data_IF_584605036005
#
_entry.id   IF_584605036005
#
_cell.length_a   1.000
_cell.length_b   1.000
_cell.length_c   1.000
_cell.angle_alpha   90.00
_cell.angle_beta   90.00
_cell.angle_gamma   90.00
#
_symmetry.space_group_name_H-M   'P 1'
#
loop_
_entity.id
_entity.type
_entity.pdbx_description
1 polymer ?
2 non-polymer ?
3 water ?
#
# COMPACT_ATOMS: atom_id res chain seq x y z
N UNK A 3 19.43 22.27 0.81
CA UNK A 3 19.59 20.77 0.96
C UNK A 3 18.29 20.12 1.38
N UNK A 4 18.15 18.82 1.12
CA UNK A 4 16.99 18.04 1.57
C UNK A 4 16.86 18.28 3.08
N UNK A 5 15.63 18.61 3.55
CA UNK A 5 15.46 18.74 4.96
C UNK A 5 15.77 17.45 5.69
N UNK A 6 16.10 17.62 6.98
CA UNK A 6 16.57 16.52 7.80
C UNK A 6 15.65 16.32 9.00
N UNK A 7 15.55 15.09 9.43
CA UNK A 7 14.70 14.70 10.55
C UNK A 7 15.46 13.69 11.35
N UNK A 8 15.15 13.61 12.64
CA UNK A 8 15.69 12.57 13.48
C UNK A 8 15.30 11.18 12.92
N UNK A 9 16.21 10.23 12.98
CA UNK A 9 15.95 8.81 12.60
C UNK A 9 14.75 8.25 13.30
N UNK A 10 14.67 8.48 14.63
CA UNK A 10 13.55 7.91 15.37
C UNK A 10 12.20 8.47 14.86
N UNK A 11 12.08 9.79 14.72
CA UNK A 11 10.89 10.42 14.27
C UNK A 11 10.55 9.96 12.84
N UNK A 12 11.58 9.80 11.99
CA UNK A 12 11.34 9.37 10.60
C UNK A 12 10.82 7.92 10.61
N UNK A 13 11.34 7.07 11.50
CA UNK A 13 10.86 5.71 11.60
C UNK A 13 9.39 5.68 12.02
N UNK A 14 9.04 6.53 12.98
CA UNK A 14 7.64 6.73 13.36
C UNK A 14 6.78 7.23 12.19
N UNK A 15 7.27 8.24 11.49
CA UNK A 15 6.48 8.84 10.38
C UNK A 15 6.27 7.85 9.24
N UNK A 16 7.22 6.96 9.03
CA UNK A 16 7.10 5.89 8.04
C UNK A 16 6.31 4.66 8.53
N UNK A 17 5.87 4.68 9.78
CA UNK A 17 5.03 3.61 10.32
C UNK A 17 5.73 2.38 10.85
N UNK A 18 7.03 2.44 11.03
CA UNK A 18 7.78 1.33 11.59
C UNK A 18 7.40 1.11 13.02
N UNK A 19 7.05 2.20 13.71
CA UNK A 19 6.55 2.15 15.10
C UNK A 19 5.31 2.99 15.26
N UNK A 20 4.54 2.69 16.32
CA UNK A 20 3.25 3.33 16.53
C UNK A 20 3.33 4.72 17.13
N UNK A 21 4.41 4.98 17.87
CA UNK A 21 4.62 6.29 18.54
C UNK A 21 6.08 6.74 18.42
N UNK A 22 6.32 8.03 18.63
CA UNK A 22 7.69 8.53 18.64
C UNK A 22 8.52 7.88 19.77
N UNK A 23 7.95 7.71 20.96
CA UNK A 23 8.72 7.07 22.04
C UNK A 23 9.10 5.64 21.71
N UNK A 24 8.17 4.87 21.12
CA UNK A 24 8.49 3.51 20.73
C UNK A 24 9.60 3.50 19.63
N UNK A 25 9.56 4.48 18.71
CA UNK A 25 10.59 4.57 17.70
C UNK A 25 12.00 4.80 18.28
N UNK A 26 12.08 5.67 19.30
CA UNK A 26 13.36 5.92 19.94
C UNK A 26 13.88 4.62 20.55
N UNK A 27 13.01 3.89 21.23
CA UNK A 27 13.39 2.63 21.85
C UNK A 27 13.83 1.62 20.78
N UNK A 28 13.12 1.62 19.66
CA UNK A 28 13.45 0.73 18.57
C UNK A 28 14.82 1.02 17.96
N UNK A 29 15.15 2.29 17.76
CA UNK A 29 16.48 2.62 17.28
C UNK A 29 17.56 2.18 18.30
N UNK A 30 17.28 2.43 19.56
CA UNK A 30 18.19 2.02 20.64
C UNK A 30 18.42 0.51 20.64
N UNK A 31 17.38 -0.23 20.29
CA UNK A 31 17.44 -1.71 20.26
C UNK A 31 18.03 -2.27 18.94
N UNK A 32 18.44 -1.38 18.01
CA UNK A 32 19.12 -1.76 16.80
C UNK A 32 18.15 -2.28 15.76
N UNK A 33 16.89 -1.90 15.86
CA UNK A 33 15.86 -2.45 14.98
C UNK A 33 15.62 -1.65 13.71
N UNK A 34 16.20 -0.47 13.60
CA UNK A 34 15.99 0.39 12.42
C UNK A 34 17.21 0.35 11.53
N UNK A 35 16.98 -0.02 10.25
CA UNK A 35 18.09 -0.11 9.31
C UNK A 35 17.76 0.66 8.03
N UNK A 36 18.81 1.11 7.36
CA UNK A 36 18.72 1.81 6.09
C UNK A 36 18.34 0.82 4.98
N UNK A 37 17.33 1.14 4.17
CA UNK A 37 16.91 0.24 3.10
C UNK A 37 18.05 0.04 2.07
N UNK A 38 18.72 1.11 1.69
CA UNK A 38 19.66 1.04 0.55
C UNK A 38 20.88 0.23 0.91
N UNK A 39 21.40 0.40 2.13
CA UNK A 39 22.68 -0.27 2.47
C UNK A 39 22.61 -1.27 3.62
N UNK A 40 21.46 -1.39 4.27
CA UNK A 40 21.29 -2.37 5.33
C UNK A 40 21.99 -2.08 6.66
N UNK A 41 22.59 -0.91 6.76
CA UNK A 41 23.27 -0.50 7.99
C UNK A 41 22.29 -0.06 9.07
N UNK A 42 22.58 -0.45 10.32
CA UNK A 42 21.75 -0.14 11.49
C UNK A 42 22.06 1.31 11.91
N UNK A 43 21.03 2.02 12.30
CA UNK A 43 21.18 3.31 12.97
C UNK A 43 21.37 3.07 14.46
N UNK A 44 22.35 3.74 15.04
CA UNK A 44 22.61 3.57 16.48
C UNK A 44 22.12 4.72 17.37
N UNK A 45 21.90 5.89 16.79
CA UNK A 45 21.50 7.06 17.59
C UNK A 45 20.13 7.57 17.17
N UNK A 46 19.17 7.49 18.10
CA UNK A 46 17.83 7.98 17.72
C UNK A 46 17.75 9.40 17.22
N UNK A 47 18.63 10.25 17.70
CA UNK A 47 18.61 11.64 17.31
C UNK A 47 19.46 12.05 16.14
N UNK A 48 20.08 11.10 15.44
CA UNK A 48 20.83 11.43 14.25
C UNK A 48 19.88 12.04 13.21
N UNK A 49 20.25 13.17 12.65
CA UNK A 49 19.46 13.88 11.67
C UNK A 49 19.87 13.36 10.30
N UNK A 50 18.88 12.85 9.56
CA UNK A 50 19.09 12.29 8.21
C UNK A 50 18.09 12.89 7.23
N UNK A 51 18.37 12.82 5.93
CA UNK A 51 17.50 13.30 4.90
C UNK A 51 16.11 12.70 5.06
N UNK A 52 15.10 13.54 4.95
CA UNK A 52 13.75 13.09 5.26
C UNK A 52 13.16 12.16 4.19
N UNK A 53 13.91 11.95 3.09
CA UNK A 53 13.58 11.00 2.06
C UNK A 53 14.15 9.62 2.27
N UNK A 54 14.92 9.46 3.35
CA UNK A 54 15.61 8.18 3.58
C UNK A 54 14.66 7.06 3.83
N UNK A 55 14.74 6.02 3.03
CA UNK A 55 13.89 4.85 3.24
C UNK A 55 14.44 3.98 4.36
N UNK A 56 13.58 3.64 5.30
CA UNK A 56 13.94 2.87 6.45
C UNK A 56 13.18 1.54 6.41
N UNK A 57 13.71 0.56 7.15
CA UNK A 57 13.02 -0.68 7.39
C UNK A 57 13.38 -1.26 8.73
N UNK A 58 12.64 -2.30 9.15
CA UNK A 58 12.99 -3.00 10.37
C UNK A 58 14.02 -4.06 10.11
N UNK A 59 14.89 -4.22 11.09
CA UNK A 59 15.90 -5.25 11.08
C UNK A 59 15.25 -6.57 10.76
N UNK A 60 15.83 -7.23 9.78
CA UNK A 60 15.35 -8.57 9.39
C UNK A 60 14.27 -8.63 8.32
N UNK A 61 13.75 -7.48 7.94
CA UNK A 61 12.76 -7.43 6.82
C UNK A 61 13.52 -7.68 5.54
N UNK A 62 13.09 -8.73 4.83
CA UNK A 62 13.69 -9.05 3.55
C UNK A 62 12.99 -8.21 2.51
N UNK A 63 13.72 -7.31 1.94
CA UNK A 63 13.14 -6.26 1.08
C UNK A 63 13.96 -6.09 -0.19
N UNK A 64 13.34 -6.40 -1.34
CA UNK A 64 13.88 -6.33 -2.68
C UNK A 64 13.60 -5.00 -3.42
N UNK A 65 12.82 -4.12 -2.79
CA UNK A 65 12.24 -2.95 -3.44
C UNK A 65 12.75 -1.64 -2.85
N UNK A 66 12.47 -0.55 -3.51
CA UNK A 66 12.98 0.76 -3.09
C UNK A 66 12.41 1.21 -1.75
N UNK A 67 11.24 0.69 -1.39
CA UNK A 67 10.60 1.06 -0.13
C UNK A 67 9.88 -0.13 0.47
N UNK A 68 9.78 -0.12 1.79
CA UNK A 68 9.17 -1.16 2.53
C UNK A 68 7.71 -1.40 2.15
N UNK A 69 7.02 -0.37 1.67
CA UNK A 69 5.66 -0.58 1.25
C UNK A 69 5.50 -1.58 0.14
N UNK A 70 6.57 -1.80 -0.63
CA UNK A 70 6.50 -2.86 -1.65
C UNK A 70 6.12 -4.23 -1.09
N UNK A 71 6.42 -4.49 0.18
CA UNK A 71 6.05 -5.75 0.82
C UNK A 71 4.54 -6.01 0.72
N UNK A 72 3.73 -4.96 0.73
CA UNK A 72 2.27 -5.09 0.66
C UNK A 72 1.85 -5.71 -0.66
N UNK A 73 2.34 -5.15 -1.77
CA UNK A 73 2.01 -5.67 -3.09
C UNK A 73 2.66 -7.03 -3.33
N UNK A 74 3.86 -7.23 -2.83
CA UNK A 74 4.50 -8.53 -2.90
C UNK A 74 3.62 -9.62 -2.32
N UNK A 75 3.09 -9.37 -1.14
CA UNK A 75 2.20 -10.34 -0.55
C UNK A 75 0.99 -10.56 -1.41
N UNK A 76 0.35 -9.48 -1.85
CA UNK A 76 -0.87 -9.58 -2.63
C UNK A 76 -0.66 -10.43 -3.88
N UNK A 77 0.44 -10.22 -4.60
CA UNK A 77 0.66 -10.96 -5.87
C UNK A 77 0.75 -12.46 -5.53
N UNK A 78 1.39 -12.80 -4.40
CA UNK A 78 1.53 -14.22 -4.02
C UNK A 78 0.17 -14.80 -3.55
N UNK A 79 -0.51 -14.15 -2.60
CA UNK A 79 -1.72 -14.73 -2.00
C UNK A 79 -2.92 -14.76 -2.95
N UNK A 80 -2.95 -13.86 -3.94
CA UNK A 80 -3.99 -13.86 -4.97
C UNK A 80 -3.56 -14.51 -6.29
N UNK A 81 -2.34 -15.06 -6.32
CA UNK A 81 -1.78 -15.72 -7.50
C UNK A 81 -1.97 -14.87 -8.74
N UNK A 82 -1.41 -13.66 -8.69
CA UNK A 82 -1.57 -12.68 -9.76
C UNK A 82 -0.28 -12.49 -10.51
N UNK A 83 -0.43 -12.33 -11.83
CA UNK A 83 0.65 -12.00 -12.74
C UNK A 83 0.45 -10.62 -13.34
N UNK A 84 1.53 -9.87 -13.44
CA UNK A 84 1.54 -8.63 -14.22
C UNK A 84 2.48 -8.71 -15.43
N UNK A 85 2.91 -9.93 -15.76
CA UNK A 85 3.86 -10.13 -16.85
C UNK A 85 3.31 -9.55 -18.16
N UNK A 86 4.08 -8.64 -18.76
CA UNK A 86 3.79 -8.01 -20.04
C UNK A 86 2.52 -7.18 -20.06
N UNK A 87 2.09 -6.74 -18.87
CA UNK A 87 0.88 -5.92 -18.77
C UNK A 87 1.16 -4.46 -18.62
N UNK A 88 0.23 -3.68 -19.10
CA UNK A 88 0.11 -2.24 -18.80
C UNK A 88 -0.60 -2.11 -17.44
N UNK A 89 0.05 -1.46 -16.50
CA UNK A 89 -0.43 -1.36 -15.12
C UNK A 89 -0.47 0.08 -14.67
N UNK A 90 -1.24 0.31 -13.60
CA UNK A 90 -1.32 1.63 -12.95
C UNK A 90 -1.14 1.46 -11.47
N UNK A 91 -0.26 2.29 -10.90
CA UNK A 91 0.06 2.33 -9.47
C UNK A 91 -0.52 3.65 -8.95
N UNK A 92 -1.64 3.54 -8.24
CA UNK A 92 -2.37 4.70 -7.73
C UNK A 92 -1.91 4.97 -6.30
N UNK A 93 -1.24 6.10 -6.11
CA UNK A 93 -0.54 6.40 -4.89
C UNK A 93 0.92 5.95 -4.90
N UNK A 94 1.61 6.17 -6.00
CA UNK A 94 2.94 5.60 -6.22
C UNK A 94 3.98 6.00 -5.22
N UNK A 95 3.87 7.23 -4.75
CA UNK A 95 4.80 7.73 -3.74
C UNK A 95 6.23 7.55 -4.18
N UNK A 96 7.10 7.07 -3.31
CA UNK A 96 8.49 6.94 -3.65
C UNK A 96 8.81 5.78 -4.61
N UNK A 97 7.85 4.87 -4.82
CA UNK A 97 7.98 3.89 -5.87
C UNK A 97 7.91 2.42 -5.48
N UNK A 98 7.61 2.07 -4.24
CA UNK A 98 7.66 0.65 -3.83
C UNK A 98 6.81 -0.27 -4.70
N UNK A 99 5.56 0.09 -4.93
CA UNK A 99 4.68 -0.76 -5.73
C UNK A 99 5.12 -0.79 -7.19
N UNK A 100 5.55 0.36 -7.73
CA UNK A 100 6.05 0.41 -9.10
C UNK A 100 7.22 -0.53 -9.30
N UNK A 101 8.11 -0.55 -8.31
CA UNK A 101 9.26 -1.43 -8.34
C UNK A 101 8.82 -2.91 -8.33
N UNK A 102 7.88 -3.27 -7.46
CA UNK A 102 7.31 -4.61 -7.43
C UNK A 102 6.79 -4.99 -8.83
N UNK A 103 6.04 -4.10 -9.45
CA UNK A 103 5.46 -4.45 -10.72
C UNK A 103 6.50 -4.59 -11.83
N UNK A 104 7.52 -3.73 -11.83
CA UNK A 104 8.63 -3.85 -12.81
C UNK A 104 9.36 -5.17 -12.62
N UNK A 105 9.66 -5.49 -11.38
CA UNK A 105 10.38 -6.75 -11.10
C UNK A 105 9.58 -7.99 -11.44
N UNK A 106 8.27 -7.87 -11.51
CA UNK A 106 7.40 -8.94 -11.87
C UNK A 106 6.97 -8.88 -13.32
N UNK A 107 7.65 -8.10 -14.13
CA UNK A 107 7.50 -8.19 -15.57
C UNK A 107 6.54 -7.27 -16.26
N UNK A 108 5.99 -6.27 -15.52
CA UNK A 108 5.11 -5.28 -16.16
C UNK A 108 5.76 -4.65 -17.39
N UNK A 109 4.96 -4.45 -18.42
CA UNK A 109 5.41 -3.77 -19.63
C UNK A 109 5.47 -2.25 -19.47
N UNK A 110 4.52 -1.70 -18.71
CA UNK A 110 4.41 -0.27 -18.57
C UNK A 110 3.72 -0.05 -17.24
N UNK A 111 4.20 0.92 -16.45
CA UNK A 111 3.57 1.32 -15.21
C UNK A 111 3.28 2.81 -15.25
N UNK A 112 1.99 3.19 -15.19
CA UNK A 112 1.64 4.57 -14.92
C UNK A 112 1.71 4.78 -13.42
N UNK A 113 2.64 5.60 -12.96
CA UNK A 113 2.90 5.78 -11.51
C UNK A 113 2.28 7.11 -11.13
N UNK A 114 1.07 7.05 -10.55
CA UNK A 114 0.25 8.22 -10.29
C UNK A 114 0.31 8.61 -8.83
N UNK A 115 0.51 9.91 -8.57
CA UNK A 115 0.52 10.39 -7.17
C UNK A 115 0.08 11.82 -7.14
N UNK A 116 -0.61 12.20 -6.09
CA UNK A 116 -1.05 13.58 -5.92
C UNK A 116 0.06 14.49 -5.46
N UNK A 117 1.11 13.93 -4.89
CA UNK A 117 2.26 14.68 -4.40
C UNK A 117 3.21 15.15 -5.48
N UNK A 118 4.27 15.85 -5.06
CA UNK A 118 5.28 16.43 -5.91
C UNK A 118 6.63 15.80 -5.61
N UNK A 119 7.34 15.39 -6.67
CA UNK A 119 8.76 14.96 -6.54
C UNK A 119 8.91 13.90 -5.46
N UNK A 120 8.11 12.83 -5.58
CA UNK A 120 8.20 11.73 -4.66
C UNK A 120 8.96 10.52 -5.25
N UNK A 121 8.67 10.21 -6.51
CA UNK A 121 9.20 9.00 -7.13
C UNK A 121 10.72 9.12 -7.29
N UNK A 122 11.43 8.08 -6.86
CA UNK A 122 12.89 8.10 -6.97
C UNK A 122 13.31 8.08 -8.44
N UNK A 123 14.45 8.73 -8.75
CA UNK A 123 14.78 8.93 -10.13
C UNK A 123 15.05 7.66 -10.91
N UNK A 124 15.61 6.61 -10.30
CA UNK A 124 15.88 5.37 -11.04
C UNK A 124 14.60 4.77 -11.60
N UNK A 125 13.50 4.98 -10.89
CA UNK A 125 12.19 4.55 -11.39
C UNK A 125 11.56 5.56 -12.35
N UNK A 126 11.62 6.85 -12.02
CA UNK A 126 11.10 7.90 -12.89
C UNK A 126 11.63 7.78 -14.31
N UNK A 127 12.92 7.51 -14.39
CA UNK A 127 13.63 7.48 -15.63
C UNK A 127 13.65 6.12 -16.33
N UNK A 128 13.03 5.13 -15.70
CA UNK A 128 12.94 3.79 -16.32
C UNK A 128 12.05 3.86 -17.54
N UNK A 129 12.50 3.24 -18.62
CA UNK A 129 11.74 3.23 -19.89
C UNK A 129 10.35 2.65 -19.77
N UNK A 130 10.10 1.85 -18.73
CA UNK A 130 8.80 1.18 -18.51
C UNK A 130 7.87 2.01 -17.62
N UNK A 131 8.31 3.17 -17.14
CA UNK A 131 7.54 3.93 -16.18
C UNK A 131 7.09 5.26 -16.78
N UNK A 132 5.86 5.65 -16.48
CA UNK A 132 5.30 6.96 -16.83
C UNK A 132 4.86 7.59 -15.50
N UNK A 133 5.73 8.44 -14.97
CA UNK A 133 5.41 9.16 -13.74
C UNK A 133 4.39 10.24 -14.03
N UNK A 134 3.34 10.25 -13.20
CA UNK A 134 2.24 11.21 -13.30
C UNK A 134 1.97 11.76 -11.88
N UNK A 135 2.85 12.69 -11.49
CA UNK A 135 2.76 13.36 -10.19
C UNK A 135 1.91 14.62 -10.29
N UNK A 136 1.54 15.13 -9.13
CA UNK A 136 0.58 16.23 -9.01
C UNK A 136 -0.73 15.90 -9.71
N UNK A 137 -1.13 14.63 -9.61
CA UNK A 137 -2.27 14.04 -10.33
C UNK A 137 -3.19 13.46 -9.30
N UNK A 138 -4.43 13.96 -9.28
CA UNK A 138 -5.48 13.52 -8.38
C UNK A 138 -6.36 12.51 -9.07
N UNK A 139 -6.18 11.24 -8.71
CA UNK A 139 -6.82 10.16 -9.43
C UNK A 139 -8.33 10.20 -9.42
N UNK A 140 -8.91 10.85 -8.43
CA UNK A 140 -10.36 10.97 -8.40
C UNK A 140 -10.89 11.61 -9.72
N UNK A 141 -10.07 12.43 -10.39
CA UNK A 141 -10.45 13.15 -11.61
C UNK A 141 -9.95 12.51 -12.88
N UNK A 142 -9.45 11.27 -12.77
CA UNK A 142 -8.88 10.61 -13.96
C UNK A 142 -9.82 10.49 -15.11
N UNK A 143 -9.27 10.67 -16.31
CA UNK A 143 -10.00 10.42 -17.54
C UNK A 143 -9.15 9.54 -18.46
N UNK A 144 -9.80 8.70 -19.28
CA UNK A 144 -9.02 7.75 -20.07
C UNK A 144 -8.05 8.41 -21.05
N UNK A 145 -8.35 9.62 -21.52
CA UNK A 145 -7.47 10.33 -22.41
C UNK A 145 -6.09 10.61 -21.81
N UNK A 146 -5.99 10.60 -20.47
CA UNK A 146 -4.75 10.90 -19.80
C UNK A 146 -3.72 9.78 -19.95
N UNK A 147 -4.17 8.60 -20.35
CA UNK A 147 -3.37 7.38 -20.37
C UNK A 147 -3.11 7.02 -21.83
N UNK A 148 -2.07 7.63 -22.38
CA UNK A 148 -1.93 7.66 -23.84
C UNK A 148 -1.25 6.46 -24.48
N UNK A 149 -0.63 5.59 -23.68
CA UNK A 149 0.06 4.44 -24.20
C UNK A 149 -0.72 3.16 -24.02
N UNK A 150 -2.02 3.31 -23.82
CA UNK A 150 -2.88 2.16 -23.59
C UNK A 150 -3.47 2.19 -22.20
N UNK A 151 -4.71 1.72 -22.08
CA UNK A 151 -5.34 1.62 -20.77
C UNK A 151 -4.80 0.41 -20.05
N UNK A 152 -4.67 0.54 -18.73
CA UNK A 152 -4.12 -0.56 -17.95
C UNK A 152 -5.08 -1.72 -17.72
N UNK A 153 -4.53 -2.91 -17.53
CA UNK A 153 -5.26 -4.11 -17.18
C UNK A 153 -5.03 -4.59 -15.77
N UNK A 154 -4.17 -3.89 -15.01
CA UNK A 154 -3.92 -4.21 -13.62
C UNK A 154 -3.75 -2.86 -12.92
N UNK A 155 -4.33 -2.75 -11.72
CA UNK A 155 -4.17 -1.54 -10.91
C UNK A 155 -3.84 -1.94 -9.49
N UNK A 156 -2.95 -1.20 -8.85
CA UNK A 156 -2.75 -1.23 -7.42
C UNK A 156 -3.17 0.10 -6.83
N UNK A 157 -3.73 0.04 -5.64
CA UNK A 157 -4.16 1.24 -4.93
C UNK A 157 -3.62 1.26 -3.53
N UNK A 158 -2.90 2.32 -3.19
CA UNK A 158 -2.40 2.51 -1.81
C UNK A 158 -2.38 4.02 -1.59
N UNK A 159 -3.52 4.51 -1.10
CA UNK A 159 -3.71 5.91 -0.91
C UNK A 159 -4.06 6.18 0.56
N UNK A 160 -3.76 7.40 1.01
CA UNK A 160 -4.05 7.78 2.39
C UNK A 160 -4.93 9.03 2.42
N UNK A 161 -5.67 9.17 3.52
CA UNK A 161 -6.49 10.33 3.76
C UNK A 161 -7.66 10.46 2.79
N UNK A 162 -8.05 9.32 2.20
CA UNK A 162 -9.19 9.28 1.30
C UNK A 162 -9.71 7.86 1.30
N UNK A 163 -11.02 7.70 1.08
CA UNK A 163 -11.65 6.39 0.98
C UNK A 163 -11.57 5.87 -0.42
N UNK A 164 -11.53 4.56 -0.53
CA UNK A 164 -11.64 3.89 -1.82
C UNK A 164 -12.95 4.22 -2.52
N UNK A 165 -13.95 4.68 -1.76
CA UNK A 165 -15.19 5.12 -2.38
C UNK A 165 -14.98 6.21 -3.44
N UNK A 166 -13.94 7.05 -3.28
CA UNK A 166 -13.58 8.12 -4.20
C UNK A 166 -12.57 7.70 -5.29
N UNK A 167 -12.02 6.47 -5.20
CA UNK A 167 -11.07 5.98 -6.18
C UNK A 167 -11.68 5.01 -7.17
N UNK A 168 -12.54 4.12 -6.68
CA UNK A 168 -13.09 3.06 -7.52
C UNK A 168 -13.93 3.57 -8.73
N UNK A 169 -14.78 4.59 -8.55
CA UNK A 169 -15.51 5.07 -9.76
C UNK A 169 -14.59 5.63 -10.83
N UNK A 170 -13.51 6.32 -10.41
CA UNK A 170 -12.51 6.81 -11.38
C UNK A 170 -11.80 5.62 -12.04
N UNK A 171 -11.47 4.59 -11.24
CA UNK A 171 -10.80 3.44 -11.77
C UNK A 171 -11.64 2.73 -12.82
N UNK A 172 -12.97 2.70 -12.59
CA UNK A 172 -13.83 2.07 -13.56
C UNK A 172 -13.85 2.77 -14.92
N UNK A 173 -13.44 4.04 -14.96
CA UNK A 173 -13.30 4.78 -16.20
C UNK A 173 -12.04 4.45 -16.99
N UNK A 174 -11.03 3.95 -16.30
CA UNK A 174 -9.67 3.79 -16.81
C UNK A 174 -9.25 2.34 -17.04
N UNK A 175 -9.60 1.44 -16.13
CA UNK A 175 -9.19 0.05 -16.20
C UNK A 175 -9.96 -0.68 -17.27
N UNK A 176 -9.29 -1.52 -18.05
CA UNK A 176 -10.03 -2.29 -19.05
C UNK A 176 -10.92 -3.32 -18.40
N UNK A 177 -12.02 -3.67 -19.10
CA UNK A 177 -12.90 -4.72 -18.65
C UNK A 177 -12.08 -5.99 -18.43
N UNK A 178 -12.37 -6.65 -17.33
CA UNK A 178 -11.63 -7.83 -16.96
C UNK A 178 -10.36 -7.57 -16.20
N UNK A 179 -10.04 -6.30 -16.04
CA UNK A 179 -8.78 -5.92 -15.37
C UNK A 179 -8.83 -6.28 -13.90
N UNK A 180 -7.66 -6.53 -13.30
CA UNK A 180 -7.53 -6.94 -11.89
C UNK A 180 -7.03 -5.74 -11.06
N UNK A 181 -7.43 -5.72 -9.80
CA UNK A 181 -7.04 -4.69 -8.85
C UNK A 181 -6.57 -5.31 -7.57
N UNK A 182 -5.48 -4.77 -7.02
CA UNK A 182 -5.12 -4.97 -5.62
C UNK A 182 -5.30 -3.64 -4.90
N UNK A 183 -6.23 -3.58 -3.96
CA UNK A 183 -6.49 -2.38 -3.20
C UNK A 183 -6.11 -2.58 -1.73
N UNK A 184 -5.36 -1.63 -1.19
CA UNK A 184 -5.17 -1.55 0.26
C UNK A 184 -6.38 -0.93 0.88
N UNK A 185 -7.00 -1.66 1.80
CA UNK A 185 -8.18 -1.19 2.51
C UNK A 185 -7.74 -0.79 3.91
N UNK A 186 -7.84 0.51 4.18
CA UNK A 186 -7.26 1.16 5.35
C UNK A 186 -8.42 1.59 6.24
N UNK A 187 -8.67 0.81 7.30
CA UNK A 187 -9.85 1.17 8.13
C UNK A 187 -9.84 2.57 8.70
N UNK A 188 -8.66 3.10 8.97
CA UNK A 188 -8.49 4.44 9.50
C UNK A 188 -8.94 5.55 8.53
N UNK A 189 -9.12 5.23 7.23
CA UNK A 189 -9.64 6.15 6.22
C UNK A 189 -11.00 5.71 5.65
N UNK A 190 -11.57 4.63 6.19
CA UNK A 190 -12.88 4.11 5.74
C UNK A 190 -13.96 4.24 6.81
N UNK A 191 -13.55 4.03 8.04
CA UNK A 191 -14.50 4.02 9.16
C UNK A 191 -15.10 5.39 9.41
N UNK A 192 -16.32 5.37 9.95
CA UNK A 192 -16.99 6.59 10.38
C UNK A 192 -16.18 7.32 11.42
N UNK A 193 -16.27 8.65 11.46
CA UNK A 193 -15.50 9.48 12.43
C UNK A 193 -15.73 8.96 13.87
N UNK A 194 -16.95 8.45 14.15
CA UNK A 194 -17.29 7.88 15.49
C UNK A 194 -16.55 6.56 15.80
N UNK A 195 -16.14 5.83 14.76
CA UNK A 195 -15.47 4.53 14.94
C UNK A 195 -13.95 4.57 14.99
N UNK A 196 -13.39 5.77 14.90
CA UNK A 196 -11.94 5.94 14.89
C UNK A 196 -11.44 6.51 16.22
N UNK A 197 -10.54 5.77 16.88
CA UNK A 197 -9.99 6.15 18.19
C UNK A 197 -8.87 7.16 18.06
N UNK A 199 -6.18 8.69 18.32
CA UNK A 199 -5.05 8.99 17.44
C UNK A 199 -5.17 8.36 16.04
N UNK A 200 -6.37 8.35 15.45
CA UNK A 200 -6.53 7.82 14.08
C UNK A 200 -6.24 6.32 14.00
N UNK A 201 -6.62 5.59 15.03
CA UNK A 201 -6.36 4.18 15.16
C UNK A 201 -7.69 3.43 15.27
N UNK A 202 -7.88 2.40 14.44
CA UNK A 202 -8.99 1.48 14.58
C UNK A 202 -8.41 0.18 15.10
N UNK A 203 -8.74 -0.18 16.36
CA UNK A 203 -8.20 -1.39 17.01
C UNK A 203 -9.18 -2.58 16.99
N UNK A 204 -10.45 -2.29 16.84
CA UNK A 204 -11.47 -3.30 17.11
C UNK A 204 -11.76 -4.18 15.90
N UNK A 205 -11.65 -5.49 16.11
CA UNK A 205 -12.00 -6.45 15.08
C UNK A 205 -13.43 -6.23 14.52
N UNK A 206 -14.40 -5.83 15.35
CA UNK A 206 -15.75 -5.57 14.86
C UNK A 206 -15.84 -4.42 13.85
N UNK A 207 -15.05 -3.36 14.05
CA UNK A 207 -15.02 -2.24 13.13
C UNK A 207 -14.25 -2.64 11.86
N UNK A 208 -13.19 -3.43 11.99
CA UNK A 208 -12.52 -3.99 10.79
C UNK A 208 -13.47 -4.80 9.89
N UNK A 209 -14.31 -5.61 10.51
CA UNK A 209 -15.29 -6.41 9.77
C UNK A 209 -16.29 -5.50 9.07
N UNK A 210 -16.79 -4.47 9.76
CA UNK A 210 -17.77 -3.58 9.19
C UNK A 210 -17.17 -2.78 8.03
N UNK A 211 -15.92 -2.37 8.18
CA UNK A 211 -15.23 -1.68 7.08
C UNK A 211 -15.16 -2.61 5.87
N UNK A 212 -14.75 -3.86 6.06
CA UNK A 212 -14.62 -4.76 4.91
C UNK A 212 -15.98 -5.04 4.27
N UNK A 213 -17.03 -5.15 5.09
CA UNK A 213 -18.39 -5.29 4.50
C UNK A 213 -18.78 -4.11 3.64
N UNK A 214 -18.50 -2.89 4.14
CA UNK A 214 -18.85 -1.68 3.47
C UNK A 214 -18.07 -1.54 2.16
N UNK A 215 -16.75 -1.74 2.24
CA UNK A 215 -15.91 -1.61 1.06
C UNK A 215 -16.22 -2.62 -0.04
N UNK A 216 -16.38 -3.89 0.35
CA UNK A 216 -16.71 -4.91 -0.61
C UNK A 216 -18.07 -4.59 -1.30
N UNK A 217 -19.05 -4.07 -0.54
CA UNK A 217 -20.31 -3.71 -1.10
C UNK A 217 -20.23 -2.59 -2.09
N UNK A 218 -19.44 -1.54 -1.81
CA UNK A 218 -19.37 -0.46 -2.76
C UNK A 218 -18.51 -0.83 -3.96
N UNK A 219 -17.53 -1.71 -3.78
CA UNK A 219 -16.76 -2.22 -4.91
C UNK A 219 -17.71 -2.84 -5.94
N UNK A 220 -18.65 -3.66 -5.46
CA UNK A 220 -19.62 -4.27 -6.36
C UNK A 220 -20.53 -3.21 -7.03
N UNK A 221 -20.97 -2.22 -6.26
CA UNK A 221 -21.73 -1.10 -6.81
C UNK A 221 -21.03 -0.40 -7.95
N UNK A 222 -19.71 -0.28 -7.87
CA UNK A 222 -18.94 0.45 -8.85
C UNK A 222 -18.42 -0.42 -10.00
N UNK A 223 -18.85 -1.67 -10.04
CA UNK A 223 -18.59 -2.53 -11.15
C UNK A 223 -17.42 -3.47 -10.99
N UNK A 224 -17.08 -3.79 -9.74
CA UNK A 224 -15.98 -4.70 -9.44
C UNK A 224 -16.46 -5.90 -8.65
N UNK A 225 -16.12 -7.10 -9.14
CA UNK A 225 -16.23 -8.27 -8.31
C UNK A 225 -15.14 -8.30 -7.25
N UNK A 226 -15.48 -8.84 -6.08
CA UNK A 226 -14.47 -9.09 -5.02
C UNK A 226 -14.04 -10.55 -5.16
N UNK A 227 -12.80 -10.79 -5.55
CA UNK A 227 -12.29 -12.12 -5.84
C UNK A 227 -11.51 -12.71 -4.69
N UNK A 228 -11.05 -11.88 -3.78
CA UNK A 228 -10.28 -12.32 -2.64
C UNK A 228 -10.03 -11.23 -1.63
N UNK A 229 -9.71 -11.68 -0.41
CA UNK A 229 -9.39 -10.82 0.69
C UNK A 229 -8.23 -11.46 1.45
N UNK A 230 -7.34 -10.60 1.95
CA UNK A 230 -6.27 -11.01 2.81
C UNK A 230 -5.90 -9.80 3.67
N UNK A 231 -4.82 -9.91 4.43
CA UNK A 231 -4.37 -8.78 5.25
C UNK A 231 -2.94 -8.38 4.86
N UNK A 232 -2.69 -7.09 4.99
CA UNK A 232 -1.39 -6.58 4.65
C UNK A 232 -0.33 -7.05 5.65
N UNK A 233 0.90 -7.32 5.19
CA UNK A 233 1.91 -7.94 6.07
C UNK A 233 2.54 -6.97 7.05
N UNK A 234 2.36 -5.68 6.84
CA UNK A 234 2.86 -4.66 7.73
C UNK A 234 1.78 -3.72 8.12
N UNK A 235 1.95 -3.04 9.26
CA UNK A 235 0.93 -2.13 9.69
C UNK A 235 1.01 -0.78 8.99
N UNK A 236 -0.10 -0.07 8.94
CA UNK A 236 -0.14 1.30 8.48
C UNK A 236 0.35 2.18 9.61
N UNK A 237 0.09 3.45 9.46
CA UNK A 237 0.46 4.39 10.50
C UNK A 237 -0.24 4.12 11.80
N UNK A 238 0.40 4.45 12.90
CA UNK A 238 -0.20 4.34 14.24
C UNK A 238 -0.69 2.93 14.59
N UNK A 239 -0.03 1.91 14.03
CA UNK A 239 -0.30 0.52 14.31
C UNK A 239 -1.55 -0.05 13.65
N UNK A 240 -2.11 0.67 12.69
CA UNK A 240 -3.33 0.21 12.04
C UNK A 240 -3.10 -1.04 11.20
N UNK A 241 -3.94 -2.05 11.42
CA UNK A 241 -3.99 -3.20 10.54
C UNK A 241 -4.70 -2.75 9.28
N UNK A 242 -4.15 -3.16 8.13
CA UNK A 242 -4.72 -2.87 6.81
C UNK A 242 -4.97 -4.18 6.10
N UNK A 243 -5.88 -4.13 5.14
CA UNK A 243 -6.29 -5.30 4.42
C UNK A 243 -5.99 -5.20 2.93
N UNK A 244 -5.98 -6.35 2.29
CA UNK A 244 -5.77 -6.47 0.85
C UNK A 244 -7.04 -6.98 0.21
N UNK A 245 -7.52 -6.28 -0.84
CA UNK A 245 -8.67 -6.70 -1.58
C UNK A 245 -8.26 -6.92 -3.03
N UNK A 246 -8.65 -8.06 -3.57
CA UNK A 246 -8.46 -8.40 -4.94
C UNK A 246 -9.78 -8.23 -5.64
N UNK A 247 -9.82 -7.29 -6.58
CA UNK A 247 -11.02 -6.98 -7.34
C UNK A 247 -10.84 -7.26 -8.81
N UNK A 248 -11.96 -7.43 -9.53
CA UNK A 248 -11.92 -7.57 -10.98
C UNK A 248 -13.02 -6.72 -11.59
N UNK A 249 -12.68 -5.91 -12.60
CA UNK A 249 -13.71 -5.14 -13.28
C UNK A 249 -14.54 -6.04 -14.19
N UNK A 250 -15.85 -5.98 -14.02
CA UNK A 250 -16.74 -6.89 -14.76
C UNK A 250 -18.11 -6.30 -14.90
N UNK A 251 -18.80 -6.75 -15.95
CA UNK A 251 -20.18 -6.33 -16.15
C UNK A 251 -21.14 -7.05 -15.21
N UNK A 252 -20.72 -8.12 -14.56
CA UNK A 252 -21.57 -8.83 -13.62
C UNK A 252 -20.94 -8.96 -12.23
N UNK A 253 -20.80 -7.83 -11.52
CA UNK A 253 -20.00 -7.90 -10.32
C UNK A 253 -20.70 -8.60 -9.17
N UNK A 254 -19.90 -9.36 -8.45
CA UNK A 254 -20.33 -9.97 -7.21
C UNK A 254 -19.22 -10.13 -6.21
N UNK A 255 -19.61 -10.37 -4.98
CA UNK A 255 -18.71 -10.69 -3.93
C UNK A 255 -18.53 -12.19 -3.83
N UNK A 256 -17.39 -12.69 -4.26
CA UNK A 256 -17.13 -14.12 -4.28
C UNK A 256 -16.88 -14.67 -2.90
N UNK A 257 -16.53 -13.83 -1.92
CA UNK A 257 -16.02 -14.27 -0.60
C UNK A 257 -16.74 -13.54 0.59
N UNK A 258 -18.07 -13.45 0.56
CA UNK A 258 -18.80 -12.72 1.62
C UNK A 258 -18.52 -13.27 3.04
N UNK A 259 -18.53 -14.59 3.13
CA UNK A 259 -18.36 -15.23 4.41
C UNK A 259 -16.91 -15.28 4.90
N UNK A 260 -15.96 -14.63 4.20
CA UNK A 260 -14.52 -14.73 4.54
C UNK A 260 -14.03 -13.60 5.44
N UNK A 261 -14.84 -12.57 5.61
CA UNK A 261 -14.39 -11.35 6.29
C UNK A 261 -14.01 -11.64 7.73
N UNK A 262 -14.84 -12.37 8.48
CA UNK A 262 -14.53 -12.58 9.87
C UNK A 262 -13.21 -13.33 10.03
N UNK A 263 -12.96 -14.31 9.17
CA UNK A 263 -11.76 -15.08 9.25
C UNK A 263 -10.52 -14.25 8.91
N UNK A 264 -10.59 -13.45 7.83
CA UNK A 264 -9.42 -12.64 7.48
C UNK A 264 -9.09 -11.66 8.61
N UNK A 265 -10.10 -11.07 9.23
CA UNK A 265 -9.87 -10.12 10.32
C UNK A 265 -9.26 -10.89 11.51
N UNK A 266 -9.81 -12.08 11.81
CA UNK A 266 -9.21 -12.89 12.86
C UNK A 266 -7.74 -13.28 12.63
N UNK A 267 -7.39 -13.68 11.40
CA UNK A 267 -6.02 -14.03 11.10
C UNK A 267 -5.16 -12.81 11.24
N UNK A 268 -5.63 -11.66 10.79
CA UNK A 268 -4.80 -10.45 10.89
C UNK A 268 -4.46 -10.13 12.35
N UNK A 269 -5.48 -10.15 13.21
CA UNK A 269 -5.28 -9.81 14.63
C UNK A 269 -4.37 -10.85 15.29
N UNK A 270 -4.50 -12.13 14.91
CA UNK A 270 -3.60 -13.14 15.43
C UNK A 270 -2.14 -12.87 15.07
N UNK A 271 -1.91 -12.52 13.80
CA UNK A 271 -0.54 -12.33 13.32
C UNK A 271 0.08 -11.12 13.98
N UNK A 272 -0.69 -10.06 14.18
CA UNK A 272 -0.13 -8.88 14.77
C UNK A 272 0.02 -9.00 16.29
N UNK A 273 -0.83 -9.77 16.94
CA UNK A 273 -0.64 -10.09 18.37
C UNK A 273 0.61 -10.95 18.57
N UNK A 274 0.84 -11.97 17.71
CA UNK A 274 2.04 -12.81 17.84
C UNK A 274 3.32 -12.08 17.40
N UNK A 275 3.22 -11.17 16.43
CA UNK A 275 4.35 -10.30 16.08
C UNK A 275 4.77 -9.41 17.27
N UNK A 276 3.78 -8.88 18.00
CA UNK A 276 4.05 -7.99 19.15
C UNK A 276 4.75 -8.79 20.26
N UNK A 277 4.17 -9.93 20.61
CA UNK A 277 4.74 -10.80 21.65
C UNK A 277 6.16 -11.28 21.30
N UNK A 278 6.45 -11.49 20.01
CA UNK A 278 7.82 -11.73 19.57
C UNK A 278 8.59 -10.42 19.53
X LIG B 1 -3.17 9.48 -5.76
X LIG B 1 -3.74 10.32 -7.00
X LIG B 1 -2.15 9.82 -4.75
#
# INVERSE_FOLDING_TARGET
>A
SNAMPKERVDVLAYKQGLFETREQAKRGVMAGLVVNVINGERYDKPGEKIDDGTELKLKGEKLRYVSRGGLKLEKALAVFNLSVEDMITIDIGASTGGFTDVMLQNGAKLVYAVDVGTNQLVWKLRQDDRVRSMEQYNFRYAEPVDFTEGLPSFASIDVSFISLNLILPALAKILVDGGQVVALVKPQFEAGREQIGKNGIVRESSIHEKVLETVTAFAVDYGFSVKGLDFSPIQGGHGNIEFLAHLEKTDSPQNDVPTSIKEVVAQAHKEFKKNEEERSFGVNPKDCPRK
>B hetero
1 EOH C1 C2 O
#
